data_IF_788101965554
#
_entry.id   IF_788101965554
#
_cell.length_a   1.000
_cell.length_b   1.000
_cell.length_c   1.000
_cell.angle_alpha   90.00
_cell.angle_beta   90.00
_cell.angle_gamma   90.00
#
_symmetry.space_group_name_H-M   'P 1'
#
loop_
_entity.id
_entity.type
_entity.pdbx_description
1 polymer ?
#
# COMPACT_ATOMS: atom_id res chain seq x y z
N UNK A 1 1.27 -12.13 -16.29
CA UNK A 1 0.35 -11.10 -16.93
C UNK A 1 1.16 -10.34 -17.57
N UNK A 2 2.09 -9.12 -17.01
CA UNK A 2 2.76 -8.33 -18.68
C UNK A 2 3.81 -9.29 -19.67
N UNK A 3 4.58 -9.92 -18.96
CA UNK A 3 5.29 -10.73 -19.74
C UNK A 3 4.79 -11.80 -20.80
N UNK A 4 3.23 -12.22 -20.86
CA UNK A 4 2.60 -13.17 -21.26
C UNK A 4 2.89 -14.60 -20.45
N UNK A 5 3.62 -14.76 -19.39
CA UNK A 5 3.88 -15.70 -18.52
C UNK A 5 2.57 -16.36 -17.79
N UNK A 6 1.47 -15.76 -18.11
CA UNK A 6 0.48 -16.36 -17.29
C UNK A 6 -0.18 -17.74 -17.09
N UNK A 7 0.49 -18.71 -17.93
CA UNK A 7 0.43 -19.87 -18.00
C UNK A 7 1.47 -20.55 -16.86
N UNK A 8 2.30 -19.28 -15.87
CA UNK A 8 3.41 -20.04 -15.16
C UNK A 8 2.75 -19.84 -13.77
N UNK A 9 1.35 -19.27 -13.56
CA UNK A 9 1.10 -19.06 -12.58
C UNK A 9 0.95 -20.36 -12.17
N UNK A 10 0.88 -21.22 -10.94
CA UNK A 10 -0.09 -22.19 -10.12
C UNK A 10 -0.89 -22.22 -9.32
N UNK A 11 -0.43 -20.69 -8.55
CA UNK A 11 -2.14 -20.42 -7.71
C UNK A 11 -1.73 -18.91 -7.26
N UNK A 12 -3.07 -18.01 -7.23
CA UNK A 12 -2.89 -16.98 -6.95
C UNK A 12 -3.49 -16.96 -5.24
N UNK A 13 -2.46 -16.50 -4.69
CA UNK A 13 -2.05 -16.69 -3.28
C UNK A 13 -3.63 -15.08 -2.58
N UNK A 14 -4.28 -15.75 -1.90
CA UNK A 14 -5.65 -14.74 -1.42
C UNK A 14 -4.44 -13.78 -0.80
N UNK A 15 -5.10 -12.38 -1.03
CA UNK A 15 -4.86 -10.85 -0.44
C UNK A 15 -4.62 -10.87 0.84
N UNK A 16 -5.68 -11.66 1.63
CA UNK A 16 -5.95 -11.55 3.12
C UNK A 16 -4.72 -12.95 3.93
N UNK A 17 -4.85 -13.95 3.43
CA UNK A 17 -3.75 -14.44 3.74
C UNK A 17 -1.89 -14.00 3.49
N UNK A 18 -1.89 -14.03 2.24
CA UNK A 18 -0.56 -13.06 2.21
C UNK A 18 -0.59 -11.98 1.32
N UNK A 19 -0.44 -11.08 2.18
CA UNK A 19 -0.75 -9.25 1.73
C UNK A 19 0.32 -9.10 0.67
N UNK A 20 0.06 -8.45 -0.59
CA UNK A 20 1.02 -8.07 -1.10
C UNK A 20 1.66 -6.94 -0.64
N UNK A 21 2.88 -6.64 -1.34
CA UNK A 21 4.14 -5.28 -1.39
C UNK A 21 2.89 -3.87 -1.09
N UNK A 22 3.56 -3.10 -0.83
CA UNK A 22 2.85 -1.81 -1.10
C UNK A 22 2.81 -1.19 -2.75
N UNK A 23 1.88 -0.56 -3.05
CA UNK A 23 1.70 -1.06 -4.23
C UNK A 23 2.09 -1.60 -5.53
N UNK A 24 1.99 -2.88 -4.93
CA UNK A 24 2.32 -4.06 -5.80
C UNK A 24 1.38 -4.19 -7.45
N UNK A 25 1.48 -3.80 -8.40
CA UNK A 25 0.85 -4.36 -9.54
C UNK A 25 0.66 -2.98 -10.06
N UNK A 26 0.59 -1.91 -9.61
CA UNK A 26 0.67 -0.64 -9.73
C UNK A 26 2.39 0.03 -10.51
N UNK A 27 2.42 1.00 -11.85
CA UNK A 27 3.06 1.75 -12.67
C UNK A 27 3.30 3.34 -11.88
N UNK A 28 4.29 3.14 -11.22
CA UNK A 28 4.28 4.99 -11.17
C UNK A 28 4.95 5.60 -12.49
N UNK A 29 4.60 6.35 -12.49
CA UNK A 29 5.27 7.94 -13.54
C UNK A 29 5.44 9.19 -12.61
N UNK A 30 7.42 9.46 -13.15
CA UNK A 30 8.24 10.22 -11.74
C UNK A 30 8.22 11.21 -13.33
N UNK A 31 8.27 12.70 -12.43
CA UNK A 31 8.63 13.68 -13.20
C UNK A 31 8.95 14.79 -12.27
N UNK A 32 9.90 15.76 -12.90
CA UNK A 32 10.35 16.75 -12.38
C UNK A 32 8.99 17.78 -11.55
N UNK A 33 8.56 18.16 -10.48
CA UNK A 33 8.14 19.32 -9.77
C UNK A 33 7.63 20.25 -10.81
N UNK A 34 8.60 21.20 -11.47
CA UNK A 34 8.69 22.36 -11.96
C UNK A 34 7.91 22.39 -13.75
N UNK A 35 7.58 20.96 -14.17
CA UNK A 35 7.85 20.72 -15.39
C UNK A 35 6.24 20.38 -15.98
N UNK A 36 5.26 21.36 -15.84
CA UNK A 36 3.97 21.74 -16.19
C UNK A 36 3.16 20.63 -17.21
N UNK A 37 4.00 20.40 -18.08
CA UNK A 37 3.64 19.78 -19.43
C UNK A 37 4.02 18.08 -19.30
N UNK A 38 4.91 18.23 -18.48
CA UNK A 38 5.10 16.19 -17.84
C UNK A 38 3.87 15.99 -16.90
N UNK A 39 3.26 17.23 -16.12
CA UNK A 39 2.83 16.66 -15.04
C UNK A 39 1.29 16.32 -15.45
N UNK A 40 0.78 17.49 -16.49
CA UNK A 40 -0.79 17.40 -16.94
C UNK A 40 -0.93 16.45 -17.72
N UNK A 41 0.38 15.44 -19.47
CA UNK A 41 0.19 14.76 -19.09
C UNK A 41 0.26 13.66 -18.36
N UNK A 42 1.26 13.14 -17.36
CA UNK A 42 0.78 12.15 -16.42
C UNK A 42 -0.55 11.80 -15.44
N UNK A 43 -1.17 13.39 -15.29
CA UNK A 43 -2.38 13.52 -14.71
C UNK A 43 -3.22 12.51 -15.70
N UNK A 44 -3.27 12.78 -16.92
CA UNK A 44 -4.15 12.31 -18.16
C UNK A 44 -4.24 10.58 -18.19
N UNK A 45 -3.05 9.92 -17.20
CA UNK A 45 -2.84 8.93 -17.19
C UNK A 45 -3.40 8.07 -16.00
N UNK A 46 -3.36 8.72 -14.82
CA UNK A 46 -3.98 8.58 -13.64
C UNK A 46 -5.55 7.78 -13.59
N UNK A 47 -5.21 6.64 -13.15
CA UNK A 47 -5.84 5.80 -12.25
C UNK A 47 -6.54 6.27 -11.03
N UNK A 48 -7.99 6.87 -10.80
CA UNK A 48 -7.74 7.74 -9.93
C UNK A 48 -7.77 6.81 -8.73
N UNK A 49 -8.91 5.75 -8.72
CA UNK A 49 -9.06 4.57 -7.88
C UNK A 49 -7.75 3.97 -7.25
N UNK A 50 -6.20 3.92 -7.81
CA UNK A 50 -5.16 3.11 -7.67
C UNK A 50 -4.58 4.43 -7.13
N UNK A 51 -4.57 5.52 -7.56
CA UNK A 51 -3.72 6.81 -7.23
C UNK A 51 -4.30 6.70 -5.53
N UNK A 52 -5.54 6.66 -5.00
CA UNK A 52 -5.72 6.81 -3.85
C UNK A 52 -5.31 5.98 -3.02
N UNK A 53 -5.35 4.65 -3.39
CA UNK A 53 -4.84 3.03 -3.16
C UNK A 53 -3.82 3.16 -2.57
N UNK A 54 -2.81 3.56 -3.58
CA UNK A 54 -1.28 3.56 -3.10
C UNK A 54 -0.96 4.31 -2.25
N UNK A 55 -1.85 5.97 -2.80
CA UNK A 55 -0.85 6.66 -1.82
C UNK A 55 -1.24 6.26 -0.35
N UNK A 56 -2.49 5.92 0.35
CA UNK A 56 -2.58 5.25 1.64
C UNK A 56 -1.63 4.35 2.14
N UNK A 57 -1.37 3.80 1.18
CA UNK A 57 -0.87 2.44 1.13
C UNK A 57 0.99 3.09 1.56
N UNK A 58 1.61 3.80 0.45
CA UNK A 58 2.96 4.43 0.78
C UNK A 58 2.46 5.25 2.04
N UNK A 59 1.57 6.08 2.71
CA UNK A 59 1.41 7.02 3.54
C UNK A 59 1.93 5.77 5.05
N UNK A 60 1.53 4.76 4.76
CA UNK A 60 1.58 3.76 5.85
C UNK A 60 2.37 3.47 6.28
N UNK A 61 3.38 2.99 5.14
CA UNK A 61 4.73 2.65 5.05
C UNK A 61 6.02 3.60 5.59
N UNK A 62 5.50 4.61 4.74
CA UNK A 62 6.25 5.74 5.16
C UNK A 62 6.09 6.46 6.85
N UNK A 63 5.11 6.07 7.15
CA UNK A 63 4.63 6.77 8.73
C UNK A 63 5.21 5.26 9.69
N UNK A 64 5.45 3.93 9.46
CA UNK A 64 5.71 3.15 9.77
C UNK A 64 7.88 2.86 10.12
N UNK A 65 8.12 3.95 9.27
CA UNK A 65 9.27 4.27 8.97
C UNK A 65 10.01 2.84 8.31
N UNK A 66 9.16 2.35 7.64
CA UNK A 66 9.63 0.89 6.58
C UNK A 66 10.18 1.39 5.83
N UNK A 67 11.36 0.73 4.43
CA UNK A 67 12.13 0.62 3.65
C UNK A 67 11.54 -0.60 2.61
N UNK A 68 11.86 -0.85 1.72
CA UNK A 68 11.68 -1.99 0.76
C UNK A 68 11.86 -3.43 1.50
N UNK A 69 12.60 -3.54 2.20
CA UNK A 69 13.41 -5.10 2.62
C UNK A 69 12.81 -4.69 3.82
N UNK A 70 11.91 -4.57 4.97
CA UNK A 70 10.94 -4.89 6.23
C UNK A 70 10.11 -5.48 5.54
N UNK A 71 9.59 -6.15 6.75
CA UNK A 71 8.64 -7.22 6.90
C UNK A 71 6.93 -7.02 6.76
N UNK A 72 6.44 -6.16 5.74
CA UNK A 72 5.17 -5.02 5.43
C UNK A 72 4.44 -5.63 4.38
N UNK A 73 3.16 -6.03 4.72
CA UNK A 73 1.91 -6.11 3.82
C UNK A 73 0.88 -5.33 3.62
N UNK A 74 0.44 -4.90 2.57
CA UNK A 74 -0.50 -4.21 2.80
C UNK A 74 -1.80 -4.14 1.40
N UNK A 75 -2.65 -4.43 1.44
CA UNK A 75 -4.05 -4.56 1.03
C UNK A 75 -5.08 -3.03 0.86
N UNK A 76 -6.05 -2.82 -0.29
CA UNK A 76 -6.59 -1.69 -0.03
C UNK A 76 -7.22 -1.39 -0.74
N UNK A 77 -8.64 -1.29 -0.92
CA UNK A 77 -9.83 -1.07 -1.70
C UNK A 77 -10.72 0.34 -1.91
N UNK A 78 -11.62 0.46 -2.51
CA UNK A 78 -12.46 2.28 -2.67
C UNK A 78 -13.80 1.64 -3.16
N UNK A 79 -14.24 1.84 -2.21
CA UNK A 79 -15.69 1.51 -2.64
C UNK A 79 -16.77 2.88 -2.37
N UNK A 80 -17.65 2.97 -3.15
CA UNK A 80 -18.78 4.08 -2.67
C UNK A 80 -18.04 5.29 -1.91
N UNK A 81 -16.87 5.42 -2.48
CA UNK A 81 -16.18 6.97 -1.61
C UNK A 81 -15.47 6.86 -0.52
N UNK A 82 -15.42 5.80 0.09
CA UNK A 82 -14.72 4.69 1.34
C UNK A 82 -13.48 4.03 0.58
N UNK A 83 -12.14 4.63 1.29
CA UNK A 83 -11.20 3.63 1.13
C UNK A 83 -11.11 3.05 2.44
N UNK A 84 -10.51 1.55 1.89
CA UNK A 84 -10.37 0.22 3.30
C UNK A 84 -8.78 0.04 3.03
N UNK A 85 -8.00 -0.36 4.07
CA UNK A 85 -6.46 -0.57 3.88
C UNK A 85 -6.63 -1.62 5.24
N UNK A 86 -5.76 -2.16 4.79
CA UNK A 86 -5.18 -3.17 5.40
C UNK A 86 -3.92 -3.31 5.84
N UNK A 87 -3.27 -3.57 6.80
CA UNK A 87 -1.81 -3.79 7.08
C UNK A 87 -1.28 -4.67 7.79
N UNK A 88 -0.33 -5.26 7.49
CA UNK A 88 0.37 -5.97 8.24
C UNK A 88 2.54 -5.91 8.46
N UNK A 89 2.57 -5.90 9.60
CA UNK A 89 3.96 -6.01 10.19
C UNK A 89 4.11 -7.69 10.43
N UNK A 90 5.25 -8.22 10.89
CA UNK A 90 6.11 -9.37 11.06
C UNK A 90 7.36 -9.12 11.16
N UNK A 91 7.79 -9.97 11.89
CA UNK A 91 9.81 -10.36 12.37
C UNK A 91 9.74 -10.98 11.26
N UNK A 92 11.07 -10.79 10.71
CA UNK A 92 11.72 -11.47 9.52
C UNK A 92 11.45 -12.85 9.48
N UNK A 93 10.98 -13.73 10.69
CA UNK A 93 11.12 -15.34 10.96
C UNK A 93 9.52 -15.21 10.93
N UNK A 94 8.56 -14.71 10.99
CA UNK A 94 7.32 -14.38 10.74
C UNK A 94 6.84 -15.12 12.17
N UNK A 95 7.51 -15.46 13.12
CA UNK A 95 6.96 -16.04 14.07
C UNK A 95 5.72 -15.06 14.48
N UNK A 96 6.30 -13.72 14.47
CA UNK A 96 5.08 -12.36 15.60
C UNK A 96 4.18 -11.24 14.16
N UNK A 97 3.26 -11.39 14.18
CA UNK A 97 2.61 -10.32 13.66
C UNK A 97 1.92 -9.62 14.44
N UNK A 98 1.65 -8.07 13.60
CA UNK A 98 0.73 -7.73 13.64
C UNK A 98 -0.02 -6.73 12.76
N UNK A 99 -1.52 -6.80 12.32
CA UNK A 99 -2.53 -6.69 11.76
C UNK A 99 -3.23 -5.72 11.95
N UNK A 100 -3.95 -4.30 11.07
CA UNK A 100 -5.02 -3.42 11.37
C UNK A 100 -5.27 -3.56 9.90
N UNK A 101 -6.84 -3.07 10.18
CA UNK A 101 -7.67 -2.75 9.46
C UNK A 101 -8.55 -1.34 9.81
N UNK A 102 -8.18 -0.47 8.64
CA UNK A 102 -8.92 1.10 9.12
C UNK A 102 -9.57 1.54 7.66
N UNK A 103 -10.93 2.24 7.99
CA UNK A 103 -11.72 2.99 7.00
C UNK A 103 -11.35 4.39 6.99
N UNK A 104 -11.26 5.35 6.34
CA UNK A 104 -11.73 6.29 5.66
C UNK A 104 -12.49 6.63 4.14
N UNK A 105 -12.10 8.03 4.51
CA UNK A 105 -12.82 8.88 2.86
C UNK A 105 -11.56 8.70 2.33
N UNK A 106 -12.16 8.17 0.65
CA UNK A 106 -10.63 8.09 -0.16
C UNK A 106 -10.68 9.15 -0.74
N UNK A 107 -10.90 9.84 -0.02
CA UNK A 107 -10.54 11.79 -1.24
C UNK A 107 -9.53 12.12 0.37
N UNK A 108 -9.31 11.43 1.19
CA UNK A 108 -8.44 11.44 2.33
C UNK A 108 -7.14 10.57 2.38
N UNK A 109 -6.58 10.03 1.69
CA UNK A 109 -5.80 8.57 1.41
C UNK A 109 -4.69 8.89 2.50
N UNK A 110 -4.29 9.85 2.71
CA UNK A 110 -2.82 10.23 3.24
C UNK A 110 -3.31 10.10 4.74
N UNK A 111 -4.05 10.61 5.39
CA UNK A 111 -4.64 10.55 6.46
C UNK A 111 -5.09 9.08 6.98
N UNK A 112 -5.54 8.20 5.92
CA UNK A 112 -6.36 6.57 6.06
C UNK A 112 -4.76 5.84 6.42
N UNK A 113 -4.15 6.24 5.50
CA UNK A 113 -2.76 5.64 5.78
C UNK A 113 -1.93 5.34 7.11
N UNK A 114 -1.86 6.94 7.36
CA UNK A 114 -0.96 7.22 8.45
C UNK A 114 -1.72 6.66 9.92
N UNK A 115 -2.98 7.04 9.83
CA UNK A 115 -3.92 6.07 11.13
C UNK A 115 -4.42 5.07 10.74
N UNK A 116 -3.75 3.97 10.19
CA UNK A 116 -3.49 2.72 9.92
C UNK A 116 -2.06 2.48 10.66
N UNK A 117 -1.15 3.06 10.18
CA UNK A 117 0.15 3.12 11.09
C UNK A 117 -0.08 3.17 12.05
N UNK A 118 -0.38 4.33 12.55
CA UNK A 118 -0.92 4.75 13.93
C UNK A 118 -1.20 3.17 14.93
N UNK A 119 -2.56 2.53 14.09
CA UNK A 119 -2.65 1.58 14.82
C UNK A 119 -2.10 0.48 15.27
N UNK A 120 -1.37 0.16 13.73
CA UNK A 120 -0.31 -0.88 13.89
C UNK A 120 1.05 -0.82 14.98
N UNK A 121 1.36 0.62 14.77
CA UNK A 121 2.51 0.67 16.31
C UNK A 121 1.70 0.81 17.57
N UNK A 122 0.37 1.62 18.06
CA UNK A 122 -0.15 0.84 18.76
C UNK A 122 -0.07 -0.17 19.73
N UNK A 123 -0.61 -1.42 18.34
CA UNK A 123 -0.23 -2.77 18.52
C UNK A 123 0.94 -3.68 19.02
N UNK A 124 2.13 -2.59 18.80
CA UNK A 124 3.80 -3.10 18.81
C UNK A 124 4.41 -2.96 17.77
N UNK A 125 3.66 -3.08 16.51
CA UNK A 125 4.37 -2.84 15.08
C UNK A 125 5.72 -2.40 15.21
N UNK A 126 6.47 -1.20 16.05
CA UNK A 126 7.75 -1.02 16.23
C UNK A 126 8.64 -1.68 16.79
N UNK A 127 8.29 -2.97 17.53
CA UNK A 127 9.02 -3.55 18.49
C UNK A 127 9.40 -4.85 17.07
N UNK A 128 8.89 -4.89 15.99
CA UNK A 128 8.81 -6.22 15.02
C UNK A 128 9.69 -5.43 13.80
N UNK A 129 9.81 -4.04 13.91
CA UNK A 129 10.60 -3.42 12.81
C UNK A 129 11.93 -3.12 13.47
N UNK A 130 12.65 -3.36 14.47
CA UNK A 130 13.60 -2.73 15.16
C UNK A 130 15.15 -4.07 14.86
#
# INVERSE_FOLDING_TARGET
>A
MRLGLANRITELLDPTWMLPAVGQGAIGLECREDDETSREAVRMLTDQSTWQRVLAERAMLAALGGGCLVPIGTTSTVEDGVLTIRGAVLTPDGQRRVVATHRGLADAPLAVGQELAAMLLDEGAAELLA
#
